data_IF_326401571186
#
_entry.id   IF_326401571186
#
_cell.length_a   1.000
_cell.length_b   1.000
_cell.length_c   1.000
_cell.angle_alpha   90.00
_cell.angle_beta   90.00
_cell.angle_gamma   90.00
#
_symmetry.space_group_name_H-M   'P 1'
#
loop_
_entity.id
_entity.type
_entity.pdbx_description
1 polymer ?
#
# COMPACT_ATOMS: atom_id res chain seq x y z
N UNK A 1 -8.01 -8.51 7.11
CA UNK A 1 -7.05 -7.93 6.16
C UNK A 1 -7.05 -6.63 6.19
N UNK A 2 -6.40 -5.91 6.19
CA UNK A 2 -6.57 -4.19 6.05
C UNK A 2 -7.23 -4.02 4.76
N UNK A 3 -7.88 -2.81 5.09
CA UNK A 3 -8.12 -2.08 4.17
C UNK A 3 -8.38 -0.57 4.23
N UNK A 4 -7.50 -0.14 5.28
CA UNK A 4 -7.20 1.15 6.03
C UNK A 4 -5.83 0.63 6.81
N UNK A 5 -5.28 1.87 6.19
CA UNK A 5 -3.81 1.84 6.72
C UNK A 5 -3.40 3.73 6.94
N UNK A 6 -2.53 3.68 7.79
CA UNK A 6 -1.76 5.27 7.69
C UNK A 6 -0.43 5.57 7.23
N UNK A 7 0.26 6.50 7.39
CA UNK A 7 1.98 6.67 6.83
C UNK A 7 1.51 8.09 7.75
N UNK A 8 2.36 8.12 9.00
CA UNK A 8 2.61 9.33 9.89
C UNK A 8 3.87 9.77 9.65
N UNK A 9 5.00 9.48 8.98
CA UNK A 9 6.42 9.48 8.90
C UNK A 9 6.42 10.46 7.65
N UNK A 10 7.64 11.30 7.70
CA UNK A 10 8.14 13.09 7.20
C UNK A 10 8.62 11.81 5.61
N UNK A 11 8.47 12.33 4.36
CA UNK A 11 8.96 11.92 3.33
C UNK A 11 10.86 11.55 3.05
N UNK A 12 11.31 12.36 3.94
CA UNK A 12 12.90 12.13 4.22
C UNK A 12 13.44 11.00 5.49
N UNK A 13 12.62 10.67 6.43
CA UNK A 13 12.47 9.52 6.95
C UNK A 13 12.21 8.59 5.84
N UNK A 14 11.29 8.35 5.03
CA UNK A 14 10.70 7.30 3.68
C UNK A 14 12.11 7.39 3.10
N UNK A 15 12.55 8.45 2.92
CA UNK A 15 14.09 8.20 1.56
C UNK A 15 15.48 7.21 2.51
N UNK A 16 15.49 7.92 3.17
CA UNK A 16 16.31 7.39 4.29
C UNK A 16 16.26 5.93 4.59
N UNK A 17 15.39 5.07 4.79
CA UNK A 17 15.14 3.72 5.33
C UNK A 17 15.32 3.21 3.74
N UNK A 18 14.22 3.56 3.01
CA UNK A 18 14.03 2.84 1.36
C UNK A 18 15.52 3.04 0.79
N UNK A 19 16.24 3.89 0.72
CA UNK A 19 17.20 4.38 0.42
C UNK A 19 17.20 4.97 -1.73
N UNK A 20 15.69 5.56 -1.44
CA UNK A 20 15.04 6.09 -2.72
C UNK A 20 15.88 7.19 -3.49
N UNK A 21 16.43 6.71 -5.03
CA UNK A 21 17.59 7.59 -5.70
C UNK A 21 16.77 8.67 -6.26
N UNK A 22 15.60 8.52 -7.05
CA UNK A 22 14.41 9.08 -7.35
C UNK A 22 12.98 9.30 -6.65
N UNK A 23 12.53 10.70 -6.03
CA UNK A 23 11.30 10.71 -5.65
C UNK A 23 10.57 11.72 -6.81
N UNK A 24 9.35 11.06 -7.08
CA UNK A 24 8.08 11.72 -7.73
C UNK A 24 6.70 11.65 -7.28
N UNK A 25 7.04 11.39 -5.98
CA UNK A 25 5.87 11.96 -4.66
C UNK A 25 5.47 13.05 -4.56
N UNK A 26 6.59 14.07 -5.05
CA UNK A 26 5.68 15.85 -4.39
C UNK A 26 5.82 15.99 -3.03
N UNK A 27 4.59 16.69 -2.50
CA UNK A 27 5.01 16.59 -1.02
C UNK A 27 3.57 15.45 -0.60
N UNK A 28 4.31 15.01 0.08
CA UNK A 28 3.51 13.94 1.32
C UNK A 28 3.31 14.44 2.04
N UNK A 29 2.00 14.75 2.85
CA UNK A 29 1.04 15.16 4.18
C UNK A 29 1.61 14.60 4.86
N UNK A 30 2.08 15.05 6.11
CA UNK A 30 2.39 14.60 7.56
C UNK A 30 1.30 12.88 7.75
N UNK A 31 0.09 13.35 7.72
CA UNK A 31 -0.79 12.18 8.02
C UNK A 31 -1.71 11.75 7.15
N UNK A 32 -1.77 10.67 6.52
CA UNK A 32 -2.53 10.01 5.62
C UNK A 32 -3.22 9.25 5.72
N UNK A 33 -4.30 8.80 6.15
CA UNK A 33 -5.67 7.93 6.37
C UNK A 33 -5.73 7.58 4.78
N UNK A 34 -5.32 6.06 4.56
CA UNK A 34 -4.67 5.98 2.85
C UNK A 34 -6.32 4.49 3.08
N UNK A 35 -7.33 4.67 2.30
CA UNK A 35 -8.42 3.94 1.42
C UNK A 35 -8.39 3.08 0.76
N UNK A 36 -8.67 1.89 -0.12
CA UNK A 36 -8.82 1.46 -1.38
C UNK A 36 -9.49 2.62 -2.28
N UNK A 37 -9.07 2.87 -3.80
CA UNK A 37 -8.98 3.20 -4.30
C UNK A 37 -8.66 4.67 -4.80
N UNK A 38 -7.55 4.84 -4.06
CA UNK A 38 -7.15 6.15 -3.64
C UNK A 38 -5.24 6.08 -3.92
N UNK A 39 -4.86 7.32 -4.39
CA UNK A 39 -3.04 7.51 -4.49
C UNK A 39 -2.86 6.98 -3.05
N UNK A 40 -1.84 6.58 -3.40
CA UNK A 40 -0.89 6.10 -1.95
C UNK A 40 0.48 6.04 -2.37
N UNK A 41 1.53 6.24 -1.71
CA UNK A 41 3.09 6.59 -1.18
C UNK A 41 3.71 4.79 -1.78
N UNK A 42 4.31 4.61 -2.57
CA UNK A 42 5.37 3.20 -2.35
C UNK A 42 6.89 3.37 -3.26
N UNK A 43 7.24 2.66 -2.78
CA UNK A 43 8.55 2.49 -3.00
C UNK A 43 8.81 1.55 -4.18
N UNK A 44 9.16 1.61 -5.42
CA UNK A 44 8.77 0.83 -6.47
C UNK A 44 10.28 0.48 -7.20
N UNK A 45 10.92 -0.35 -7.71
CA UNK A 45 11.95 -0.78 -8.52
C UNK A 45 11.31 0.03 -10.36
N UNK A 46 12.64 1.07 -10.66
CA UNK A 46 12.93 1.47 -12.17
C UNK A 46 13.64 1.35 -12.43
N UNK A 47 14.25 1.62 -14.06
CA UNK A 47 15.30 1.50 -14.44
C UNK A 47 16.27 2.39 -13.93
N UNK A 48 16.33 3.71 -13.74
CA UNK A 48 17.33 4.54 -12.98
C UNK A 48 17.23 3.78 -11.55
N UNK A 49 16.98 2.83 -11.14
CA UNK A 49 16.82 2.17 -10.10
C UNK A 49 15.98 2.51 -8.95
N UNK A 50 15.84 3.01 -7.62
CA UNK A 50 14.42 3.14 -6.25
C UNK A 50 13.58 4.40 -6.86
N UNK A 51 12.19 4.51 -7.15
CA UNK A 51 11.57 5.31 -7.14
C UNK A 51 10.79 5.49 -5.56
N UNK A 52 10.58 6.46 -5.24
CA UNK A 52 9.04 6.83 -4.48
C UNK A 52 8.10 7.59 -5.32
N UNK A 53 6.96 6.61 -5.31
CA UNK A 53 5.94 7.54 -6.53
C UNK A 53 4.24 7.33 -5.39
N UNK A 54 3.37 7.97 -6.12
CA UNK A 54 2.26 7.51 -5.65
C UNK A 54 1.65 6.68 -7.09
N UNK A 55 1.05 5.57 -6.52
CA UNK A 55 0.11 4.85 -7.07
C UNK A 55 -1.12 4.51 -6.41
N UNK A 56 -2.09 4.12 -7.71
CA UNK A 56 -3.31 3.65 -6.74
C UNK A 56 -3.26 2.65 -6.00
N UNK A 57 -3.84 2.66 -4.88
CA UNK A 57 -4.12 1.44 -4.02
C UNK A 57 -5.26 0.55 -4.24
N UNK A 58 -4.94 -0.59 -5.50
CA UNK A 58 -6.20 -1.40 -6.10
C UNK A 58 -5.33 -1.75 -7.89
N UNK A 59 -5.20 -3.45 -7.44
CA UNK A 59 -4.75 -3.89 -8.44
C UNK A 59 -6.05 -4.23 -9.35
N UNK A 60 -5.58 -4.25 -10.59
CA UNK A 60 -6.74 -4.59 -11.95
C UNK A 60 -7.52 -6.40 -11.67
N UNK A 61 -8.72 -5.72 -11.52
CA UNK A 61 -9.58 -7.25 -10.97
C UNK A 61 -9.39 -7.88 -12.48
N UNK A 62 -9.46 -9.38 -12.00
CA UNK A 62 -10.21 -9.95 -13.26
C UNK A 62 -11.75 -9.92 -13.76
N UNK A 63 -11.25 -10.00 -15.20
CA UNK A 63 -12.72 -9.73 -16.08
C UNK A 63 -13.66 -10.72 -15.60
N UNK A 64 -13.72 -11.74 -15.74
CA UNK A 64 -14.73 -12.71 -15.04
C UNK A 64 -15.08 -12.36 -13.71
N UNK A 65 -14.28 -11.80 -12.37
CA UNK A 65 -15.38 -11.32 -11.79
C UNK A 65 -15.98 -10.27 -11.69
N UNK A 66 -15.39 -9.02 -12.69
CA UNK A 66 -15.90 -8.07 -12.96
C UNK A 66 -17.49 -7.62 -13.70
N UNK A 67 -17.81 -8.72 -14.56
CA UNK A 67 -19.51 -8.62 -14.96
C UNK A 67 -19.37 -7.35 -15.38
N UNK A 68 -18.92 -6.71 -16.02
CA UNK A 68 -19.36 -5.10 -16.41
C UNK A 68 -19.58 -4.47 -15.11
N UNK A 69 -19.01 -4.54 -13.85
CA UNK A 69 -19.21 -3.83 -12.95
C UNK A 69 -18.10 -2.57 -12.88
N UNK A 70 -18.23 -1.50 -12.22
CA UNK A 70 -16.84 -0.77 -12.46
C UNK A 70 -15.95 -0.84 -11.41
N UNK A 71 -14.37 -1.79 -11.66
CA UNK A 71 -13.59 -1.88 -11.50
C UNK A 71 -13.02 -1.22 -10.34
N UNK A 72 -12.72 -1.72 -8.95
CA UNK A 72 -12.90 -1.00 -7.63
C UNK A 72 -11.38 -1.36 -7.12
N UNK A 73 -10.48 -1.97 -7.94
CA UNK A 73 -9.10 -2.76 -7.40
C UNK A 73 -9.41 -4.02 -6.53
N UNK A 74 -8.42 -4.79 -6.74
CA UNK A 74 -8.40 -5.56 -5.92
C UNK A 74 -6.69 -5.27 -4.85
N UNK A 75 -7.19 -4.54 -3.27
CA UNK A 75 -6.30 -4.41 -2.46
C UNK A 75 -5.43 -5.12 -2.10
N UNK A 76 -5.57 -6.55 -1.72
CA UNK A 76 -4.88 -7.89 -1.22
C UNK A 76 -4.87 -8.84 -2.12
N UNK A 77 -3.86 -9.26 -2.27
CA UNK A 77 -3.76 -10.27 -3.27
C UNK A 77 -3.52 -12.04 -1.89
N UNK A 78 -3.96 -12.38 -1.97
CA UNK A 78 -3.90 -13.99 -0.92
C UNK A 78 -3.75 -15.24 -2.39
N UNK A 79 -4.05 -14.84 -2.83
CA UNK A 79 -3.71 -16.58 -4.13
C UNK A 79 -2.46 -16.37 -4.76
N UNK A 80 -1.61 -16.26 -4.87
CA UNK A 80 -0.41 -16.01 -6.00
C UNK A 80 -0.25 -16.89 -7.33
N UNK A 81 -0.76 -17.97 -6.99
CA UNK A 81 -1.28 -19.77 -7.97
C UNK A 81 -2.37 -18.79 -9.23
N UNK A 82 -2.74 -18.65 -8.87
CA UNK A 82 -3.57 -17.74 -9.93
C UNK A 82 -3.29 -16.97 -11.06
N UNK A 83 -3.45 -17.72 -12.17
CA UNK A 83 -2.90 -17.21 -13.80
C UNK A 83 -3.01 -15.84 -14.32
N UNK A 84 -3.92 -14.95 -13.58
CA UNK A 84 -4.19 -13.70 -13.66
C UNK A 84 -3.06 -12.79 -13.03
N UNK A 85 -2.46 -13.44 -11.92
CA UNK A 85 -1.27 -12.57 -11.05
C UNK A 85 -0.16 -12.72 -11.75
N UNK A 86 0.58 -13.48 -12.34
CA UNK A 86 1.47 -14.26 -12.72
C UNK A 86 2.37 -13.14 -13.40
N UNK A 87 2.08 -12.52 -13.99
CA UNK A 87 2.55 -11.34 -15.16
C UNK A 87 2.84 -9.79 -14.14
N UNK A 88 2.04 -9.91 -12.84
CA UNK A 88 2.93 -8.78 -11.91
C UNK A 88 4.09 -9.33 -10.21
N UNK A 89 4.11 -10.91 -11.11
CA UNK A 89 5.02 -11.62 -9.51
C UNK A 89 6.49 -10.88 -9.86
N UNK A 90 6.69 -10.66 -11.46
CA UNK A 90 8.08 -10.50 -11.08
C UNK A 90 9.01 -9.07 -10.54
N UNK A 91 10.34 -9.22 -10.39
CA UNK A 91 10.67 -8.22 -9.54
C UNK A 91 10.52 -6.45 -10.61
N UNK A 92 10.22 -6.48 -11.22
CA UNK A 92 9.86 -4.87 -11.89
C UNK A 92 8.62 -4.73 -11.58
N UNK A 93 7.80 -5.56 -10.70
CA UNK A 93 6.40 -4.98 -10.17
C UNK A 93 6.22 -4.96 -8.60
N UNK A 94 7.60 -5.09 -8.09
CA UNK A 94 7.49 -5.19 -7.04
C UNK A 94 7.62 -3.79 -6.31
N UNK A 95 6.89 -3.24 -5.57
CA UNK A 95 6.80 -2.21 -4.67
C UNK A 95 6.85 -2.40 -2.96
N UNK A 96 7.63 -1.39 -2.34
CA UNK A 96 7.20 -1.91 -0.90
C UNK A 96 6.51 -0.24 -0.53
N UNK A 97 5.17 -0.96 0.31
CA UNK A 97 4.34 0.41 0.38
C UNK A 97 4.82 0.79 1.82
N UNK A 98 5.13 1.66 2.23
CA UNK A 98 5.19 2.34 3.71
C UNK A 98 4.16 2.28 4.42
N UNK A 99 3.95 2.10 5.65
CA UNK A 99 3.01 2.04 6.44
C UNK A 99 3.90 2.55 8.46
N UNK A 100 2.69 3.49 8.64
CA UNK A 100 3.03 3.66 10.22
C UNK A 100 1.93 2.96 11.61
N UNK A 101 0.86 2.44 10.74
CA UNK A 101 -0.06 1.78 11.47
C UNK A 101 -1.24 1.28 10.35
N UNK A 102 -1.84 0.00 11.09
CA UNK A 102 -2.93 0.06 10.03
C UNK A 102 -4.34 -0.57 10.66
N UNK A 103 -5.25 -0.99 10.12
CA UNK A 103 -6.59 -1.11 10.52
C UNK A 103 -7.28 -1.87 10.07
N UNK A 104 -7.56 -2.91 11.52
CA UNK A 104 -8.64 -3.69 11.32
C UNK A 104 -9.83 -3.66 11.51
N UNK A 105 -11.05 -4.05 11.58
CA UNK A 105 -12.36 -4.20 12.13
C UNK A 105 -12.63 -5.43 12.88
N UNK A 106 -12.99 -5.06 13.72
CA UNK A 106 -13.52 -6.32 14.91
C UNK A 106 -14.97 -6.23 14.66
N UNK A 107 -15.59 -7.41 14.97
CA UNK A 107 -16.97 -7.54 14.71
C UNK A 107 -17.43 -7.38 15.89
N UNK A 108 -17.52 -6.35 16.60
CA UNK A 108 -18.26 -5.65 18.00
C UNK A 108 -19.76 -5.27 17.36
N UNK A 109 -20.67 -5.31 18.28
CA UNK A 109 -21.92 -4.68 18.03
C UNK A 109 -22.33 -3.24 19.34
N UNK A 110 -22.85 -2.26 18.23
CA UNK A 110 -24.12 -2.03 17.92
C UNK A 110 -23.35 -2.10 16.32
N UNK A 111 -22.32 -1.57 15.91
CA UNK A 111 -21.28 -0.98 15.13
C UNK A 111 -19.66 -2.02 15.26
N UNK A 112 -19.05 -1.53 13.82
CA UNK A 112 -17.82 -2.86 14.54
C UNK A 112 -16.03 -1.50 14.61
N UNK A 113 -15.66 -2.55 15.76
CA UNK A 113 -14.53 -1.35 16.19
C UNK A 113 -13.54 -0.90 15.39
N UNK A 114 -12.47 -0.09 15.28
CA UNK A 114 -11.40 0.36 14.58
C UNK A 114 -10.66 -0.56 15.55
N UNK A 115 -9.64 -1.30 14.58
CA UNK A 115 -8.14 -1.68 15.65
C UNK A 115 -7.69 -1.51 15.05
N UNK A 116 -6.36 -0.34 15.38
CA UNK A 116 -5.26 -0.24 14.92
C UNK A 116 -4.14 -1.19 15.42
N UNK A 117 -2.87 -1.14 14.61
CA UNK A 117 -2.18 -2.18 15.03
C UNK A 117 -0.88 -1.19 13.97
N UNK A 118 0.45 -1.72 14.89
CA UNK A 118 1.56 -0.37 14.64
C UNK A 118 2.70 -1.21 15.38
N UNK A 119 3.41 -1.28 14.22
CA UNK A 119 4.93 -1.83 14.53
C UNK A 119 5.81 -1.22 16.04
N UNK A 120 5.86 -1.60 16.73
CA UNK A 120 7.29 -0.82 17.83
C UNK A 120 8.48 -1.27 17.85
N UNK A 121 9.14 0.18 17.06
CA UNK A 121 10.60 -0.18 16.94
C UNK A 121 11.26 0.09 18.40
N UNK A 122 11.96 -0.67 19.42
CA UNK A 122 13.13 -0.29 20.36
C UNK A 122 14.15 0.27 19.46
N UNK A 123 14.33 1.72 19.22
CA UNK A 123 15.75 2.25 18.73
C UNK A 123 16.64 2.34 20.28
N UNK A 124 17.53 1.20 20.58
CA UNK A 124 18.46 1.46 21.57
C UNK A 124 18.78 3.13 21.53
N UNK A 125 19.31 3.64 22.71
CA UNK A 125 19.47 5.04 22.85
C UNK A 125 20.87 4.97 22.87
#
# INVERSE_FOLDING_TARGET
MCNLYNVTTNQEALRALTKALRDSLGNLEPTLDIFPDRPAPVVRNSEDGREMARLTWGMPTPSSVLQGRPDTGVTNIRNIASPHWRRWLGPRNRCAVPWTMFCEYEDTKPKKTKRWCQCRVNFPQ
#
